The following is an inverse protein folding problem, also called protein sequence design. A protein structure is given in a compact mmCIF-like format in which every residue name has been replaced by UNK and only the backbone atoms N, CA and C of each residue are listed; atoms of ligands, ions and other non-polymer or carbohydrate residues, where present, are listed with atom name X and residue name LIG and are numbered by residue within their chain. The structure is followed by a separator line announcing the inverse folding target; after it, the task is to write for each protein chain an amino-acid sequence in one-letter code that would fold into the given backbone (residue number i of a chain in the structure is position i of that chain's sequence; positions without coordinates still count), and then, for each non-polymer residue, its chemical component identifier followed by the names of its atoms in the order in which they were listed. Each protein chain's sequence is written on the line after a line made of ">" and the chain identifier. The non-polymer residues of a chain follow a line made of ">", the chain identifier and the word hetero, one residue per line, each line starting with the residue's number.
data_IF_675194214124
#
_entry.id   IF_675194214124
#
_cell.length_a   1.000
_cell.length_b   1.000
_cell.length_c   1.000
_cell.angle_alpha   90.00
_cell.angle_beta   90.00
_cell.angle_gamma   90.00
#
_symmetry.space_group_name_H-M   'P 1'
#
loop_
_entity.id
_entity.type
_entity.pdbx_description
1 polymer ?
#
# COMPACT_ATOMS: atom_id res chain seq x y z
N UNK A 1 -2.12 -21.16 19.24
CA UNK A 1 -1.82 -20.44 20.30
C UNK A 1 -1.49 -18.75 19.81
N UNK A 2 -1.04 -18.66 18.85
CA UNK A 2 -0.42 -17.67 17.97
C UNK A 2 -1.47 -16.39 17.67
N UNK A 3 -2.25 -16.85 16.85
CA UNK A 3 -3.77 -16.39 16.89
C UNK A 3 -4.55 -15.77 17.92
N UNK A 4 -4.37 -16.61 19.35
CA UNK A 4 -5.24 -16.22 20.65
C UNK A 4 -4.48 -15.07 20.91
N UNK A 5 -3.14 -15.42 20.82
CA UNK A 5 -2.23 -13.96 21.52
C UNK A 5 -2.29 -12.73 20.97
N UNK A 6 -2.72 -12.80 19.57
CA UNK A 6 -2.35 -11.72 18.59
C UNK A 6 -3.82 -11.23 18.56
N UNK A 7 -5.38 -11.86 18.93
CA UNK A 7 -6.24 -11.37 19.22
C UNK A 7 -6.48 -9.97 20.64
N UNK A 8 -5.53 -11.01 21.80
CA UNK A 8 -5.60 -10.65 22.71
C UNK A 8 -4.43 -9.07 23.14
N UNK A 9 -3.63 -8.94 22.12
CA UNK A 9 -2.66 -8.07 21.51
C UNK A 9 -3.36 -6.43 21.22
N UNK A 10 -4.47 -7.07 19.82
CA UNK A 10 -5.65 -5.60 19.66
C UNK A 10 -6.50 -5.78 20.09
N UNK A 11 -7.16 -5.68 21.42
CA UNK A 11 -8.42 -5.86 22.00
C UNK A 11 -8.56 -4.81 22.33
N UNK A 12 -7.84 -4.15 22.83
CA UNK A 12 -8.40 -2.31 22.95
C UNK A 12 -8.28 -1.66 21.37
N UNK A 13 -7.29 -2.02 20.79
CA UNK A 13 -7.53 -1.11 18.93
C UNK A 13 -8.68 -1.62 18.85
N UNK A 14 -9.76 -2.81 18.53
CA UNK A 14 -10.27 -3.69 17.88
C UNK A 14 -11.59 -3.01 18.76
N UNK A 15 -11.20 -2.59 19.83
CA UNK A 15 -12.92 -2.33 20.65
C UNK A 15 -12.98 -0.35 20.41
N UNK A 16 -11.63 -0.08 20.54
CA UNK A 16 -11.93 1.61 19.55
C UNK A 16 -12.42 1.54 17.83
N UNK A 17 -12.22 0.73 17.72
CA UNK A 17 -12.45 0.59 15.96
C UNK A 17 -14.39 0.60 16.25
N UNK A 18 -14.46 -0.50 16.92
CA UNK A 18 -16.04 -0.85 17.10
C UNK A 18 -16.40 0.50 17.51
N UNK A 19 -15.98 1.31 18.54
CA UNK A 19 -16.95 2.75 19.36
C UNK A 19 -16.72 3.45 18.36
N UNK A 20 -15.42 3.50 17.10
CA UNK A 20 -15.41 4.74 16.27
C UNK A 20 -15.94 4.22 14.83
N UNK A 21 -16.96 3.36 15.26
CA UNK A 21 -17.97 3.03 13.69
C UNK A 21 -17.25 2.30 12.30
N UNK A 22 -15.99 1.72 12.52
CA UNK A 22 -15.86 0.75 11.76
C UNK A 22 -16.30 -0.53 11.45
N UNK A 23 -17.04 -0.83 12.58
CA UNK A 23 -18.07 -2.24 12.05
C UNK A 23 -19.12 -1.91 12.05
N UNK A 24 -19.51 -2.70 10.82
CA UNK A 24 -20.44 -2.42 9.60
C UNK A 24 -21.03 -3.30 9.46
N UNK A 25 -22.68 -2.96 8.38
CA UNK A 25 -23.00 -3.95 7.51
C UNK A 25 -21.86 -4.31 6.48
N UNK A 26 -21.14 -4.86 6.09
CA UNK A 26 -19.85 -5.63 4.80
C UNK A 26 -20.72 -6.51 4.20
N UNK A 27 -20.03 -7.04 3.36
CA UNK A 27 -20.14 -8.37 2.73
C UNK A 27 -20.06 -9.48 3.10
N UNK A 28 -19.35 -9.61 4.43
CA UNK A 28 -18.81 -10.45 5.43
C UNK A 28 -17.88 -11.75 4.70
N UNK A 29 -18.26 -11.73 3.36
CA UNK A 29 -17.29 -13.06 2.30
C UNK A 29 -16.49 -12.82 1.19
N UNK A 30 -16.74 -11.24 1.34
CA UNK A 30 -15.39 -10.65 0.18
C UNK A 30 -13.56 -11.20 -0.27
N UNK A 31 -13.87 -11.76 -0.85
CA UNK A 31 -13.26 -12.88 -2.03
C UNK A 31 -13.61 -13.03 -3.84
N UNK A 32 -12.41 -13.26 -4.10
CA UNK A 32 -12.59 -13.07 -5.95
C UNK A 32 -13.42 -13.75 -6.39
N UNK A 33 -13.73 -15.04 -5.97
CA UNK A 33 -14.92 -16.08 -6.43
C UNK A 33 -16.18 -15.27 -6.19
N UNK A 34 -16.08 -13.85 -5.34
CA UNK A 34 -17.19 -13.31 -5.13
C UNK A 34 -17.59 -11.68 -5.97
N UNK A 35 -16.46 -11.93 -6.96
CA UNK A 35 -16.56 -10.44 -8.05
C UNK A 35 -16.57 -10.97 -9.03
N UNK A 36 -17.27 -10.34 -9.94
CA UNK A 36 -17.68 -10.72 -11.69
C UNK A 36 -17.28 -9.47 -12.26
N UNK A 37 -17.23 -9.09 -13.68
CA UNK A 37 -16.84 -8.16 -14.64
C UNK A 37 -18.21 -7.98 -15.25
N UNK A 38 -19.30 -7.26 -14.84
CA UNK A 38 -20.01 -6.23 -15.90
C UNK A 38 -19.39 -5.17 -16.64
N UNK A 39 -19.65 -5.17 -17.52
CA UNK A 39 -19.48 -4.29 -18.71
C UNK A 39 -17.95 -3.52 -18.34
N UNK A 40 -16.65 -4.66 -18.23
CA UNK A 40 -15.73 -4.24 -17.49
C UNK A 40 -15.30 -3.50 -16.28
N UNK A 41 -16.35 -3.29 -15.35
CA UNK A 41 -16.38 -3.18 -14.11
C UNK A 41 -16.49 -3.85 -12.92
N UNK A 42 -16.01 -4.00 -11.73
CA UNK A 42 -15.97 -4.89 -10.59
C UNK A 42 -17.28 -4.74 -10.09
N UNK A 43 -18.06 -5.85 -9.98
CA UNK A 43 -19.30 -6.25 -9.17
C UNK A 43 -19.08 -7.29 -8.23
N UNK A 44 -19.42 -6.52 -7.02
CA UNK A 44 -19.81 -7.57 -5.28
C UNK A 44 -20.68 -8.30 -6.07
N UNK A 45 -21.29 -9.82 -5.53
CA UNK A 45 -22.36 -10.79 -5.50
C UNK A 45 -22.27 -11.25 -4.08
N UNK A 46 -23.25 -12.32 -3.99
CA UNK A 46 -22.78 -12.99 -2.67
C UNK A 46 -22.52 -12.55 -1.55
N UNK A 47 -23.24 -11.72 -1.04
CA UNK A 47 -22.58 -11.08 0.57
C UNK A 47 -23.41 -11.89 2.03
N UNK A 48 -23.02 -11.92 2.81
CA UNK A 48 -23.80 -12.59 3.45
C UNK A 48 -25.00 -12.35 4.04
N UNK A 49 -26.22 -12.77 3.90
CA UNK A 49 -27.44 -12.37 4.11
C UNK A 49 -28.25 -13.23 5.29
N UNK A 50 -27.66 -14.18 5.39
CA UNK A 50 -28.44 -15.37 6.85
C UNK A 50 -28.38 -14.82 8.20
N UNK A 51 -27.33 -14.50 8.23
CA UNK A 51 -26.80 -13.82 9.40
C UNK A 51 -25.81 -12.28 9.76
N UNK A 52 -26.59 -11.50 10.32
CA UNK A 52 -26.21 -9.98 10.28
C UNK A 52 -24.77 -10.09 11.92
N UNK A 53 -24.77 -11.62 12.16
CA UNK A 53 -23.53 -11.15 13.33
C UNK A 53 -22.22 -11.41 12.55
N UNK A 54 -22.84 -12.34 11.09
CA UNK A 54 -20.82 -12.68 10.07
C UNK A 54 -21.29 -11.15 9.55
N UNK A 55 -22.45 -11.00 8.91
CA UNK A 55 -22.40 -9.61 7.79
C UNK A 55 -22.01 -8.18 8.62
N UNK A 56 -21.80 -8.08 9.64
CA UNK A 56 -21.67 -7.21 10.99
C UNK A 56 -19.94 -7.32 11.17
N UNK A 57 -19.23 -6.95 10.59
CA UNK A 57 -17.73 -6.56 11.02
C UNK A 57 -17.01 -5.50 10.78
N UNK A 58 -15.73 -5.30 11.13
CA UNK A 58 -14.90 -4.62 10.76
C UNK A 58 -14.47 -4.07 9.18
N UNK A 59 -14.85 -3.06 8.68
CA UNK A 59 -14.49 -2.85 7.18
C UNK A 59 -13.06 -3.52 6.94
N UNK A 60 -12.00 -3.20 7.51
CA UNK A 60 -11.00 -4.04 7.20
C UNK A 60 -10.74 -5.03 7.21
N UNK A 61 -11.28 -6.27 8.52
CA UNK A 61 -11.58 -7.39 8.24
C UNK A 61 -12.39 -8.26 6.98
N UNK A 62 -13.26 -7.00 6.54
CA UNK A 62 -14.09 -7.74 4.90
C UNK A 62 -13.21 -7.36 3.87
N UNK A 63 -12.70 -6.21 3.93
CA UNK A 63 -11.07 -6.10 3.06
C UNK A 63 -10.51 -7.23 3.18
N UNK A 64 -9.99 -7.42 4.65
CA UNK A 64 -8.64 -8.18 4.84
C UNK A 64 -9.44 -9.68 4.01
N UNK A 65 -9.77 -9.96 3.62
CA UNK A 65 -10.39 -11.72 3.06
C UNK A 65 -9.89 -11.47 1.42
N UNK A 66 -10.30 -9.98 0.88
CA UNK A 66 -10.19 -9.81 -1.09
C UNK A 66 -8.46 -9.45 -0.70
N UNK A 67 -7.65 -8.89 0.46
CA UNK A 67 -6.42 -8.96 0.14
C UNK A 67 -5.40 -10.37 0.41
N UNK A 68 -5.64 -11.12 1.68
CA UNK A 68 -5.48 -12.82 1.93
C UNK A 68 -5.69 -13.55 0.45
N UNK A 69 -7.02 -13.42 -0.29
CA UNK A 69 -7.34 -14.01 -1.42
C UNK A 69 -6.33 -14.08 -2.20
N UNK A 70 -6.18 -12.84 -3.17
CA UNK A 70 -5.26 -12.05 -4.36
C UNK A 70 -3.80 -12.73 -3.76
N UNK A 71 -3.40 -12.39 -2.36
CA UNK A 71 -1.96 -12.92 -1.63
C UNK A 71 -1.48 -14.13 -1.81
N UNK A 72 -2.53 -15.05 -1.85
CA UNK A 72 -3.01 -16.77 -1.75
C UNK A 72 -2.74 -17.07 -3.05
N UNK A 73 -3.15 -16.49 -3.89
CA UNK A 73 -3.16 -16.38 -5.69
C UNK A 73 -1.71 -16.35 -6.25
N UNK A 74 -0.82 -15.48 -5.48
CA UNK A 74 -0.02 -14.93 -6.07
C UNK A 74 -0.06 -13.66 -6.73
N UNK A 75 -1.00 -12.84 -6.17
CA UNK A 75 -1.12 -11.53 -7.33
C UNK A 75 -1.07 -9.92 -6.31
N UNK A 76 0.38 -10.60 -5.79
CA UNK A 76 1.10 -9.41 -4.53
C UNK A 76 0.32 -7.94 -5.28
N UNK A 77 0.68 -7.76 -6.59
CA UNK A 77 0.74 -6.46 -7.07
C UNK A 77 -0.42 -5.78 -6.83
N UNK A 78 -1.36 -6.85 -7.24
CA UNK A 78 -2.80 -5.97 -7.22
C UNK A 78 -3.67 -6.17 -5.90
N UNK A 79 -3.26 -7.15 -4.93
CA UNK A 79 -3.12 -6.85 -3.50
C UNK A 79 -2.71 -5.62 -2.78
N UNK A 80 -2.02 -5.16 -2.89
CA UNK A 80 -0.44 -3.59 -2.38
C UNK A 80 -1.78 -2.77 -3.12
N UNK A 81 -1.90 -2.68 -4.79
CA UNK A 81 -3.18 -1.52 -5.12
C UNK A 81 -4.47 -1.78 -4.52
N UNK A 82 -4.81 -2.66 -4.01
CA UNK A 82 -6.60 -2.33 -3.66
C UNK A 82 -6.17 -1.79 -2.17
N UNK A 83 -5.16 -2.43 -1.32
CA UNK A 83 -4.28 -2.03 -0.50
C UNK A 83 -4.68 -0.42 0.34
N UNK A 84 -4.09 0.27 -1.12
CA UNK A 84 -2.99 1.35 -1.55
C UNK A 84 -4.23 2.62 -1.44
N UNK A 85 -5.14 1.89 -2.60
CA UNK A 85 -6.74 2.39 -3.11
C UNK A 85 -7.54 2.79 -1.84
N UNK A 86 -7.62 1.76 -0.62
CA UNK A 86 -8.65 1.81 0.00
C UNK A 86 -7.84 2.77 1.13
N UNK A 87 -6.77 3.04 1.77
CA UNK A 87 -6.43 3.95 2.38
C UNK A 87 -6.15 4.88 1.88
N UNK A 88 -5.81 5.41 0.74
CA UNK A 88 -6.09 6.45 0.42
C UNK A 88 -7.26 7.57 0.08
N UNK A 89 -8.50 6.57 0.18
CA UNK A 89 -9.98 7.22 -0.30
C UNK A 89 -10.50 7.35 1.85
N UNK A 90 -10.10 6.16 2.77
CA UNK A 90 -10.56 6.20 3.52
C UNK A 90 -9.73 6.74 4.96
N UNK A 91 -8.27 7.02 4.59
CA UNK A 91 -7.27 7.24 5.88
C UNK A 91 -7.48 5.96 7.17
N UNK A 92 -7.86 5.22 6.51
CA UNK A 92 -7.94 4.09 7.84
C UNK A 92 -6.47 3.59 8.25
N UNK A 93 -5.58 4.69 8.51
CA UNK A 93 -3.92 4.09 8.99
C UNK A 93 -4.19 3.51 10.32
N UNK A 94 -4.65 3.73 10.99
CA UNK A 94 -5.11 3.48 12.76
C UNK A 94 -5.27 2.10 12.56
N UNK A 95 -6.16 1.63 11.45
CA UNK A 95 -6.51 -0.07 11.85
C UNK A 95 -5.54 -1.06 11.25
N UNK A 96 -4.29 -0.44 11.03
CA UNK A 96 -3.28 -1.43 10.00
C UNK A 96 -2.37 -2.30 11.03
N UNK A 97 -2.25 -2.06 11.96
CA UNK A 97 -1.80 -2.69 13.46
C UNK A 97 -2.71 -3.79 13.86
N UNK A 98 -4.11 -3.87 13.29
CA UNK A 98 -4.79 -5.35 13.33
C UNK A 98 -4.65 -6.04 11.91
N UNK A 99 -4.44 -5.86 11.27
CA UNK A 99 -4.47 -6.01 9.38
C UNK A 99 -3.70 -7.88 9.66
N UNK A 100 -2.66 -8.05 10.06
CA UNK A 100 -2.09 -9.21 10.34
C UNK A 100 -2.98 -10.06 11.03
N UNK A 101 -3.20 -9.75 12.00
CA UNK A 101 -4.48 -10.93 12.73
C UNK A 101 -5.45 -10.86 11.43
N UNK A 102 -6.60 -9.92 11.13
CA UNK A 102 -7.51 -9.85 10.00
C UNK A 102 -6.81 -11.50 8.48
N UNK A 103 -5.99 -10.87 8.20
CA UNK A 103 -5.70 -11.78 7.51
C UNK A 103 -5.43 -12.99 7.73
N UNK A 104 -4.55 -13.04 8.73
CA UNK A 104 -4.35 -14.61 9.66
C UNK A 104 -5.86 -15.26 9.81
N UNK A 105 -6.80 -14.65 10.10
CA UNK A 105 -8.66 -15.54 10.65
C UNK A 105 -9.03 -15.51 9.67
N UNK A 106 -9.12 -15.19 8.31
CA UNK A 106 -9.21 -15.11 7.13
C UNK A 106 -8.54 -16.46 6.67
N UNK A 107 -7.46 -16.15 6.06
CA UNK A 107 -6.66 -17.55 5.53
C UNK A 107 -6.49 -19.18 6.71
N UNK A 108 -7.29 -18.93 7.71
CA UNK A 108 -7.36 -19.48 8.75
C UNK A 108 -8.90 -20.34 8.81
N UNK A 109 -9.98 -19.40 8.27
CA UNK A 109 -11.61 -19.98 7.71
C UNK A 109 -11.38 -20.66 6.55
N UNK A 110 -10.52 -20.42 5.69
CA UNK A 110 -10.50 -21.00 3.98
C UNK A 110 -9.48 -22.11 4.39
N UNK A 111 -8.84 -22.21 5.24
CA UNK A 111 -8.26 -23.73 5.80
C UNK A 111 -8.93 -24.56 6.49
N UNK A 112 -10.23 -23.90 6.97
CA UNK A 112 -11.44 -24.56 7.55
C UNK A 112 -12.27 -25.32 6.90
N UNK A 113 -12.41 -24.65 6.31
CA UNK A 113 -13.36 -24.88 4.32
C UNK A 113 -12.62 -25.64 3.83
N UNK A 114 -11.64 -25.68 3.29
CA UNK A 114 -11.11 -26.62 2.55
C UNK A 114 -10.84 -28.05 2.97
N UNK A 115 -10.42 -27.69 4.55
CA UNK A 115 -9.98 -29.43 4.64
C UNK A 115 -11.45 -30.02 4.95
N UNK A 116 -12.79 -29.34 5.43
CA UNK A 116 -14.21 -29.77 5.64
C UNK A 116 -14.55 -30.51 4.02
N UNK A 117 -14.17 -29.49 2.62
CA UNK A 117 -14.33 -30.25 1.37
C UNK A 117 -13.36 -31.67 1.49
N UNK A 118 -12.56 -31.55 1.70
CA UNK A 118 -11.51 -32.69 1.77
C UNK A 118 -11.92 -33.95 2.13
N UNK A 119 -12.30 -33.62 3.71
CA UNK A 119 -13.16 -35.17 4.53
C UNK A 119 -14.19 -35.34 3.54
N UNK A 120 -15.01 -34.83 3.11
CA UNK A 120 -16.55 -34.94 2.23
C UNK A 120 -16.17 -35.43 0.77
N UNK A 121 -15.15 -35.34 0.32
CA UNK A 121 -14.59 -35.82 -1.10
C UNK A 121 -13.29 -36.91 -0.70
N UNK A 122 -13.67 -37.91 0.05
CA UNK A 122 -13.05 -38.61 0.02
C UNK A 122 -11.19 -38.73 0.17
N UNK A 123 -11.29 -37.65 0.87
CA UNK A 123 -10.16 -36.84 1.61
C UNK A 123 -9.11 -36.31 0.08
N UNK A 124 -9.69 -35.69 -0.74
CA UNK A 124 -9.02 -35.16 -1.86
C UNK A 124 -7.97 -34.90 -1.73
N UNK A 125 -6.82 -35.30 -2.54
CA UNK A 125 -5.15 -34.41 -2.83
C UNK A 125 -5.46 -33.07 -2.38
N UNK A 126 -5.94 -32.32 -3.67
CA UNK A 126 -5.79 -31.31 -3.44
C UNK A 126 -6.28 -30.35 -2.94
N UNK A 127 -7.72 -30.75 -2.31
CA UNK A 127 -8.07 -29.87 -1.66
C UNK A 127 -7.38 -29.39 -0.09
N UNK A 128 -6.56 -31.03 0.09
CA UNK A 128 -6.10 -30.55 1.27
C UNK A 128 -4.51 -30.26 1.19
N UNK A 129 -4.25 -30.29 -0.11
CA UNK A 129 -2.94 -29.34 -0.29
C UNK A 129 -3.17 -27.66 -0.17
N UNK A 130 -4.50 -27.52 -0.25
CA UNK A 130 -5.12 -25.43 -0.72
C UNK A 130 -5.17 -25.73 1.00
N UNK A 131 -5.60 -26.59 1.52
CA UNK A 131 -5.95 -26.06 3.32
C UNK A 131 -4.50 -26.31 3.75
N UNK A 132 -3.12 -26.52 3.13
CA UNK A 132 -2.31 -26.83 4.13
C UNK A 132 -1.65 -25.36 3.34
N UNK A 133 -1.86 -24.79 2.23
CA UNK A 133 -1.33 -23.48 1.82
C UNK A 133 -1.97 -22.03 2.52
N UNK A 134 -3.22 -22.13 2.75
CA UNK A 134 -3.78 -21.42 3.74
C UNK A 134 -3.22 -21.56 5.32
N UNK A 135 -2.95 -22.30 5.78
CA UNK A 135 -2.56 -22.84 6.90
C UNK A 135 -1.41 -21.81 6.58
N UNK A 136 -0.58 -22.25 6.55
CA UNK A 136 0.80 -21.41 5.80
C UNK A 136 0.68 -20.04 5.96
N UNK A 137 -0.10 -19.76 5.03
CA UNK A 137 -0.26 -18.43 4.70
C UNK A 137 -0.64 -18.12 6.38
N UNK A 138 -1.79 -18.40 6.79
CA UNK A 138 -2.40 -17.96 8.59
C UNK A 138 -1.36 -17.86 9.35
N UNK A 139 0.13 -18.99 9.26
CA UNK A 139 1.05 -18.38 10.57
C UNK A 139 1.58 -17.63 9.84
N UNK A 140 2.40 -17.59 8.34
CA UNK A 140 3.73 -16.42 8.28
C UNK A 140 2.50 -15.06 8.11
N UNK A 141 1.49 -14.58 7.76
CA UNK A 141 0.62 -13.15 8.30
C UNK A 141 1.42 -12.97 9.66
N UNK A 142 1.14 -13.40 10.53
CA UNK A 142 1.59 -13.29 11.99
C UNK A 142 3.53 -12.44 12.10
N UNK A 143 3.79 -12.99 11.16
CA UNK A 143 5.29 -12.82 11.40
C UNK A 143 5.51 -11.76 10.94
N UNK A 144 5.28 -10.36 11.65
CA UNK A 144 5.33 -9.23 10.60
C UNK A 144 7.13 -8.71 10.87
N UNK A 145 8.09 -8.41 9.55
CA UNK A 145 8.97 -8.10 9.40
C UNK A 145 8.85 -6.72 9.95
N UNK A 146 9.82 -5.94 10.54
CA UNK A 146 10.09 -4.71 11.22
C UNK A 146 9.95 -3.80 10.25
N UNK A 147 9.01 -2.53 10.58
CA UNK A 147 8.94 -1.75 9.47
C UNK A 147 9.83 -0.65 8.76
N UNK A 148 9.96 -0.29 7.75
CA UNK A 148 10.70 0.94 7.15
C UNK A 148 10.68 1.91 6.77
N UNK A 149 11.05 2.76 6.72
CA UNK A 149 10.72 4.04 5.53
C UNK A 149 11.41 4.15 4.00
N UNK A 150 10.97 3.89 3.56
CA UNK A 150 11.58 4.25 1.74
C UNK A 150 11.03 5.49 1.23
N UNK A 151 11.91 6.15 1.06
CA UNK A 151 11.60 7.55 0.06
C UNK A 151 12.35 7.67 -1.31
N UNK A 152 11.17 7.73 -2.48
CA UNK A 152 11.80 7.66 -4.02
C UNK A 152 11.35 9.01 -4.35
N UNK A 153 12.64 9.71 -4.88
CA UNK A 153 13.02 11.20 -5.65
C UNK A 153 12.89 11.30 -6.57
N UNK A 154 13.33 12.48 -7.27
CA UNK A 154 13.48 11.96 -8.47
C UNK A 154 12.40 13.08 -8.95
N UNK A 155 12.99 13.77 -10.56
CA UNK A 155 12.35 15.17 -10.99
C UNK A 155 10.92 14.33 -11.52
N UNK A 156 9.97 14.95 -12.07
CA UNK A 156 9.07 14.42 -12.71
C UNK A 156 9.28 13.75 -14.20
N UNK A 157 8.55 12.01 -14.55
CA UNK A 157 9.25 11.69 -15.85
C UNK A 157 10.18 10.67 -15.46
N UNK A 158 11.04 10.75 -14.41
CA UNK A 158 11.80 10.09 -13.65
C UNK A 158 11.17 8.12 -13.79
N UNK A 159 10.30 8.21 -13.47
CA UNK A 159 9.81 7.02 -13.40
C UNK A 159 9.32 6.82 -11.83
N UNK A 160 9.49 7.54 -10.48
CA UNK A 160 9.44 7.22 -9.36
C UNK A 160 7.96 6.44 -9.23
N UNK A 161 7.17 6.89 -9.62
CA UNK A 161 5.89 5.98 -9.09
C UNK A 161 5.75 4.80 -9.42
N UNK A 162 6.07 4.52 -10.91
CA UNK A 162 5.76 2.88 -11.26
C UNK A 162 7.08 1.99 -10.85
N UNK A 163 8.70 2.44 -10.08
CA UNK A 163 9.78 2.28 -9.60
C UNK A 163 8.84 1.69 -7.76
N UNK A 164 8.18 2.77 -7.43
CA UNK A 164 7.54 2.78 -5.96
C UNK A 164 6.37 1.53 -6.02
N UNK A 165 5.34 1.54 -6.82
CA UNK A 165 4.16 0.70 -7.14
C UNK A 165 5.06 -0.59 -7.30
N UNK A 166 6.01 -1.04 -7.73
CA UNK A 166 6.67 -2.21 -8.05
C UNK A 166 7.57 -2.41 -6.58
N UNK A 167 8.09 -1.78 -5.90
CA UNK A 167 8.68 -1.99 -4.86
C UNK A 167 7.66 -2.20 -3.83
N UNK A 168 6.57 -1.75 -3.46
CA UNK A 168 5.46 -1.88 -2.68
C UNK A 168 5.49 -2.96 -2.07
N UNK A 169 5.00 -3.90 -2.53
CA UNK A 169 4.23 -5.33 -2.83
C UNK A 169 5.55 -6.19 -1.96
N UNK A 170 6.90 -5.56 -2.20
CA UNK A 170 7.66 -6.80 -1.71
C UNK A 170 8.30 -6.02 -0.14
N UNK A 171 7.69 -5.06 0.44
CA UNK A 171 8.45 -4.64 1.49
C UNK A 171 7.35 -4.67 2.74
N UNK A 172 8.04 -5.22 4.13
CA UNK A 172 7.63 -4.63 5.36
C UNK A 172 6.12 -6.33 5.19
N UNK A 173 5.25 -6.27 6.30
CA UNK A 173 3.75 -7.01 6.72
C UNK A 173 3.47 -6.90 5.06
N UNK A 174 2.47 -8.45 4.88
CA UNK A 174 1.58 -8.36 4.07
C UNK A 174 0.50 -7.01 4.00
N UNK A 175 -0.13 -6.47 3.17
CA UNK A 175 0.27 -6.98 1.71
C UNK A 175 1.23 -6.08 0.74
N UNK A 176 2.23 -5.70 1.90
CA UNK A 176 3.21 -5.29 1.51
C UNK A 176 3.25 -3.51 1.86
N UNK A 177 4.26 -2.52 1.48
CA UNK A 177 3.96 -0.90 1.95
C UNK A 177 2.96 0.11 1.36
N UNK A 178 2.62 0.57 2.69
CA UNK A 178 1.89 1.71 2.44
C UNK A 178 2.56 2.81 1.47
N UNK A 179 2.22 2.60 -0.03
CA UNK A 179 2.75 3.53 -0.60
C UNK A 179 1.94 5.24 -0.98
N UNK A 180 2.38 6.10 -0.72
CA UNK A 180 1.78 7.45 -0.03
C UNK A 180 2.66 8.08 -1.47
N UNK A 181 1.47 8.88 -2.60
CA UNK A 181 2.13 9.48 -3.31
C UNK A 181 2.06 10.81 -3.23
N UNK A 182 3.14 11.87 -3.29
CA UNK A 182 2.61 13.56 -3.46
C UNK A 182 1.01 13.68 -4.01
N UNK A 183 1.12 13.27 -5.85
CA UNK A 183 0.27 13.65 -6.11
C UNK A 183 -0.93 13.09 -5.91
N UNK A 184 -1.63 11.99 -5.95
CA UNK A 184 -2.73 11.24 -5.16
C UNK A 184 -3.51 12.11 -3.75
N UNK A 185 -1.98 12.48 -2.89
CA UNK A 185 -2.83 12.93 -1.59
C UNK A 185 -3.18 14.77 -2.26
N UNK A 186 -1.95 15.22 -2.76
CA UNK A 186 -3.02 16.61 -3.21
C UNK A 186 -4.28 16.28 -3.73
N UNK A 187 -4.60 15.57 -4.45
CA UNK A 187 -5.75 15.38 -5.60
C UNK A 187 -7.24 15.54 -4.27
N UNK A 188 -7.00 14.30 -3.31
CA UNK A 188 -7.90 13.70 -2.17
C UNK A 188 -8.21 15.14 -1.26
N UNK A 189 -7.00 16.03 -0.70
CA UNK A 189 -7.19 16.92 -0.14
C UNK A 189 -7.54 17.90 -0.52
N UNK A 190 -7.53 18.13 -1.98
CA UNK A 190 -8.55 18.84 -2.60
C UNK A 190 -9.82 19.00 -2.96
N UNK A 191 -10.20 17.35 -2.77
CA UNK A 191 -12.20 16.50 -2.50
C UNK A 191 -12.11 16.15 -4.35
N UNK A 192 -10.87 15.98 -4.72
CA UNK A 192 -10.91 15.25 -6.02
C UNK A 192 -10.19 14.17 -6.61
N UNK A 193 -10.90 13.16 -7.60
CA UNK A 193 -10.05 11.94 -7.50
C UNK A 193 -9.00 12.25 -8.19
N UNK A 194 -8.56 10.81 -7.68
CA UNK A 194 -7.24 10.88 -8.06
C UNK A 194 -6.48 10.88 -9.69
N UNK A 195 -7.58 10.54 -10.50
CA UNK A 195 -7.48 10.44 -11.90
C UNK A 195 -7.85 11.42 -12.57
N UNK A 196 -8.02 12.94 -11.85
CA UNK A 196 -8.68 14.30 -12.13
C UNK A 196 -7.83 15.06 -12.72
N UNK A 197 -7.42 16.09 -13.58
CA UNK A 197 -6.30 16.65 -13.65
C UNK A 197 -6.72 18.33 -12.30
N UNK A 198 -6.00 18.85 -12.09
CA UNK A 198 -5.68 19.83 -11.22
C UNK A 198 -5.00 21.01 -11.46
N UNK A 199 -6.15 22.16 -11.21
CA UNK A 199 -5.23 23.64 -11.80
C UNK A 199 -3.95 24.34 -11.02
N UNK A 200 -3.27 25.40 -12.04
CA UNK A 200 -1.90 25.81 -10.93
C UNK A 200 -2.11 26.06 -9.68
N UNK A 201 -3.10 26.69 -9.09
CA UNK A 201 -3.43 27.51 -7.60
C UNK A 201 -3.00 25.68 -7.16
N UNK A 202 -3.11 25.01 -7.15
CA UNK A 202 -3.07 23.84 -6.23
C UNK A 202 -1.67 23.19 -6.25
N UNK A 203 -0.34 23.71 -7.00
CA UNK A 203 0.72 23.65 -6.99
C UNK A 203 1.30 24.63 -6.36
N UNK A 204 1.06 25.65 -5.77
CA UNK A 204 1.32 27.10 -5.22
C UNK A 204 2.33 26.27 -3.62
N UNK A 205 3.45 26.83 -3.83
CA UNK A 205 4.31 26.18 -2.37
C UNK A 205 3.49 26.11 -1.24
N UNK A 206 2.81 27.10 -0.75
CA UNK A 206 1.50 27.33 0.42
C UNK A 206 0.72 25.82 0.59
N UNK A 207 0.45 25.28 -0.76
CA UNK A 207 -0.36 23.82 -0.81
C UNK A 207 0.70 22.77 -0.21
N UNK A 208 1.39 22.96 -1.52
CA UNK A 208 2.72 21.75 -1.16
C UNK A 208 2.96 21.29 -0.09
N UNK A 209 3.22 22.40 1.30
CA UNK A 209 3.69 22.48 2.11
C UNK A 209 3.11 21.59 3.04
N UNK A 210 1.56 22.15 2.52
CA UNK A 210 0.53 20.87 3.40
C UNK A 210 0.46 19.70 2.70
N UNK A 211 0.56 19.59 1.56
CA UNK A 211 0.75 18.04 0.90
C UNK A 211 2.01 17.34 1.53
N UNK A 212 3.28 17.97 2.13
CA UNK A 212 4.32 17.20 2.29
C UNK A 212 4.34 16.97 3.86
N UNK A 213 3.19 17.47 4.73
CA UNK A 213 3.26 17.64 6.12
C UNK A 213 1.92 16.55 6.21
N UNK A 214 1.20 16.22 5.51
CA UNK A 214 -0.12 15.29 5.18
C UNK A 214 0.85 14.01 5.00
N UNK A 215 1.91 14.10 4.01
CA UNK A 215 2.26 12.77 3.46
C UNK A 215 3.56 12.17 5.00
N UNK A 216 3.88 13.29 5.51
CA UNK A 216 5.08 12.81 6.59
C UNK A 216 3.56 11.82 8.15
N UNK A 217 2.66 12.68 7.97
CA UNK A 217 2.22 12.84 9.30
C UNK A 217 1.07 11.23 8.64
N UNK A 218 0.87 10.84 7.51
CA UNK A 218 0.37 9.47 7.10
C UNK A 218 1.15 8.46 7.06
N UNK A 219 2.89 8.58 6.73
CA UNK A 219 3.63 8.15 6.94
C UNK A 219 3.67 7.53 8.78
N UNK A 220 4.06 8.39 9.70
CA UNK A 220 4.07 8.51 10.97
C UNK A 220 3.24 7.29 11.36
N UNK A 221 1.73 7.61 10.94
CA UNK A 221 0.62 6.65 11.62
C UNK A 221 1.43 5.25 10.74
N UNK A 222 1.85 5.42 9.62
CA UNK A 222 1.55 3.81 8.94
C UNK A 222 2.44 3.02 9.64
N UNK A 223 3.62 4.07 10.46
CA UNK A 223 4.98 2.98 10.51
C UNK A 223 4.97 2.77 12.07
N UNK A 224 3.88 3.72 12.97
CA UNK A 224 4.11 3.28 14.33
C UNK A 224 2.81 2.24 14.66
N UNK A 225 2.18 1.85 13.28
CA UNK A 225 1.30 0.65 13.24
C UNK A 225 1.82 -0.60 12.65
N UNK A 226 3.24 -0.23 12.64
CA UNK A 226 3.98 -1.73 12.41
C UNK A 226 4.35 -2.15 10.42
N UNK A 227 3.95 -0.91 9.41
CA UNK A 227 3.78 -1.15 8.75
C UNK A 227 4.76 -0.51 7.80
N UNK A 228 5.62 -0.60 6.84
CA UNK A 228 6.25 -0.30 5.90
C UNK A 228 6.05 0.87 4.71
N UNK A 229 6.68 2.12 4.95
CA UNK A 229 5.97 3.30 3.60
C UNK A 229 6.99 3.46 2.93
N UNK A 230 6.19 3.75 1.86
CA UNK A 230 7.48 4.60 0.18
C UNK A 230 6.39 6.02 0.76
N UNK A 231 7.59 6.85 0.60
CA UNK A 231 6.83 8.12 0.26
C UNK A 231 7.17 8.52 -1.04
N UNK A 232 6.63 8.73 -2.14
CA UNK A 232 6.70 9.14 -3.34
C UNK A 232 6.69 10.47 -3.77
N UNK A 233 7.13 11.09 -3.79
CA UNK A 233 7.31 12.64 -4.08
C UNK A 233 8.53 13.28 -5.09
N UNK A 234 8.76 14.86 -5.46
CA UNK A 234 9.96 15.19 -6.05
C UNK A 234 11.15 15.39 -5.31
N UNK A 235 10.75 15.56 -3.76
CA UNK A 235 11.94 15.94 -3.03
C UNK A 235 12.98 16.06 -3.57
N UNK A 236 12.92 17.30 -4.22
CA UNK A 236 14.16 18.14 -4.67
C UNK A 236 14.51 19.45 -3.49
N UNK A 237 13.97 19.78 -2.98
CA UNK A 237 14.33 20.09 -1.37
C UNK A 237 15.10 19.48 -0.88
N UNK A 238 16.41 19.68 0.05
CA UNK A 238 17.04 18.89 0.93
C UNK A 238 16.23 19.05 2.44
N UNK A 239 15.48 20.11 2.83
CA UNK A 239 14.35 20.66 3.81
C UNK A 239 13.48 19.09 3.80
N UNK A 240 13.38 18.76 2.76
CA UNK A 240 12.07 17.69 2.69
C UNK A 240 12.94 16.24 2.51
N UNK A 241 13.82 16.20 2.27
CA UNK A 241 14.95 14.78 2.39
C UNK A 241 14.73 14.74 3.75
N UNK A 242 15.41 15.84 4.56
CA UNK A 242 15.65 15.88 6.25
C UNK A 242 14.81 16.00 6.94
N UNK A 243 13.53 16.03 6.59
CA UNK A 243 11.94 15.94 7.63
C UNK A 243 11.65 14.51 7.37
N UNK A 244 12.02 13.43 6.51
CA UNK A 244 11.79 12.22 6.13
C UNK A 244 12.93 11.18 6.98
N UNK A 245 14.47 11.48 7.18
CA UNK A 245 15.39 11.00 7.94
C UNK A 245 14.92 11.20 9.56
N UNK A 246 14.43 12.45 9.69
CA UNK A 246 14.21 12.70 10.93
C UNK A 246 12.96 12.11 11.43
N UNK A 247 11.91 11.30 10.79
CA UNK A 247 11.11 11.37 10.85
C UNK A 247 11.35 9.40 11.10
N UNK A 248 11.97 8.81 10.56
CA UNK A 248 12.34 7.66 10.23
C UNK A 248 13.07 7.48 11.17
N UNK A 249 13.99 8.67 12.46
CA UNK A 249 14.68 8.08 13.29
C UNK A 249 13.50 7.92 14.99
N UNK A 250 12.37 9.06 14.65
CA UNK A 250 11.13 9.58 15.56
C UNK A 250 10.77 8.06 15.85
N UNK A 251 10.18 7.54 14.36
CA UNK A 251 9.84 6.15 14.56
C UNK A 251 10.82 5.28 14.68
N UNK A 252 11.50 5.20 15.20
CA UNK A 252 12.56 3.96 15.33
C UNK A 252 12.77 2.81 14.41
N UNK A 253 12.83 3.69 13.13
CA UNK A 253 12.86 2.40 11.85
C UNK A 253 13.54 2.85 10.99
N UNK A 254 14.06 1.91 10.37
CA UNK A 254 15.50 1.95 9.11
C UNK A 254 14.72 2.92 8.24
N UNK A 255 15.82 4.12 7.59
CA UNK A 255 15.56 5.30 6.29
C UNK A 255 16.49 4.56 5.29
N UNK A 256 15.66 4.75 4.04
CA UNK A 256 16.42 4.68 2.88
C UNK A 256 16.11 5.40 1.84
N UNK A 257 16.62 6.71 1.57
CA UNK A 257 16.66 7.51 0.35
C UNK A 257 17.02 7.20 -0.93
N UNK A 258 15.92 6.96 -1.94
CA UNK A 258 16.01 6.75 -3.39
C UNK A 258 15.80 8.12 -3.82
N UNK A 259 17.33 7.99 -4.88
CA UNK A 259 17.41 9.24 -6.07
C UNK A 259 16.98 8.97 -7.04
N UNK A 260 16.20 8.83 -7.66
CA UNK A 260 15.96 8.06 -9.34
C UNK A 260 16.34 9.61 -10.60
N UNK A 261 17.72 9.34 -11.02
CA UNK A 261 18.20 9.55 -11.98
C UNK A 261 17.96 9.78 -13.48
N UNK A 262 17.72 10.63 -14.11
CA UNK A 262 17.64 10.27 -15.69
C UNK A 262 17.84 11.60 -16.26
N UNK A 263 17.92 10.99 -17.58
CA UNK A 263 18.37 12.30 -18.27
C UNK A 263 16.97 13.12 -18.97
N UNK A 264 17.09 14.29 -19.09
CA UNK A 264 16.39 14.69 -19.68
C UNK A 264 15.29 14.51 -20.92
N UNK A 265 15.79 13.75 -21.90
CA UNK A 265 15.29 13.45 -23.10
C UNK A 265 14.47 12.02 -22.81
N UNK A 266 14.88 11.28 -21.77
CA UNK A 266 13.72 10.04 -20.79
C UNK A 266 12.68 10.43 -20.56
N UNK A 267 13.11 11.77 -19.29
CA UNK A 267 12.32 12.27 -18.78
C UNK A 267 10.81 12.73 -19.59
N UNK A 268 11.38 13.65 -20.66
CA UNK A 268 10.37 14.19 -21.79
C UNK A 268 9.44 13.10 -22.37
N UNK A 269 10.15 12.37 -23.14
CA UNK A 269 9.55 11.04 -23.49
C UNK A 269 8.31 10.62 -22.88
N UNK A 270 8.75 10.02 -21.64
CA UNK A 270 7.81 9.52 -20.58
C UNK A 270 6.53 10.46 -20.14
N UNK A 271 6.77 11.39 -19.98
CA UNK A 271 5.92 12.81 -19.61
C UNK A 271 4.79 12.54 -20.99
N UNK A 272 5.31 12.63 -22.35
CA UNK A 272 4.63 12.47 -23.39
C UNK A 272 3.43 11.72 -24.01
N UNK A 273 4.21 10.35 -23.48
CA UNK A 273 3.68 9.02 -23.61
C UNK A 273 2.68 8.91 -22.48
N UNK A 274 2.69 9.52 -21.36
CA UNK A 274 1.55 9.53 -20.11
C UNK A 274 0.26 9.64 -19.95
N UNK A 275 -0.80 8.69 -19.96
CA UNK A 275 -1.73 8.78 -20.17
C UNK A 275 -2.42 8.15 -18.37
N UNK A 276 -3.39 8.35 -17.96
CA UNK A 276 -3.89 8.06 -17.11
C UNK A 276 -3.64 8.23 -15.75
N UNK A 277 -2.38 8.85 -15.27
CA UNK A 277 -1.52 8.89 -13.76
C UNK A 277 -2.06 10.24 -13.18
N UNK A 278 -1.86 10.04 -11.83
CA UNK A 278 -2.20 11.06 -11.10
C UNK A 278 -1.56 12.24 -11.01
N UNK A 279 -0.30 12.15 -11.77
CA UNK A 279 0.68 13.36 -12.16
C UNK A 279 0.08 13.99 -13.15
N UNK A 280 -0.11 15.70 -12.81
CA UNK A 280 -0.79 16.22 -14.08
C UNK A 280 0.89 17.12 -14.15
N UNK A 281 2.18 17.01 -13.49
CA UNK A 281 3.09 17.37 -14.59
C UNK A 281 3.52 17.46 -15.91
N UNK A 282 3.61 18.18 -16.74
CA UNK A 282 3.68 18.92 -18.21
C UNK A 282 5.51 18.85 -18.63
N UNK A 283 6.04 19.19 -19.61
CA UNK A 283 7.39 19.07 -19.52
C UNK A 283 8.18 20.63 -19.40
N UNK A 284 6.61 21.93 -18.75
CA UNK A 284 7.30 23.28 -18.49
C UNK A 284 7.55 22.31 -16.63
N UNK A 285 6.97 22.16 -16.56
CA UNK A 285 7.09 21.42 -14.55
C UNK A 285 8.13 21.03 -14.60
N UNK A 286 8.97 20.07 -15.46
CA UNK A 286 10.06 19.75 -15.39
C UNK A 286 10.86 20.48 -15.47
N UNK A 287 10.96 21.55 -16.71
CA UNK A 287 12.04 22.29 -16.73
C UNK A 287 11.92 22.91 -15.81
N UNK A 288 11.10 23.31 -15.15
CA UNK A 288 11.20 24.09 -13.95
C UNK A 288 11.82 23.51 -12.29
N UNK A 289 11.71 22.47 -12.75
CA UNK A 289 11.78 21.76 -11.50
C UNK A 289 13.61 21.16 -11.84
N UNK A 290 14.43 21.18 -12.83
CA UNK A 290 15.46 20.88 -12.87
C UNK A 290 16.19 22.40 -12.80
N UNK A 291 15.58 23.27 -13.19
CA UNK A 291 16.13 24.89 -13.03
C UNK A 291 16.37 24.69 -11.89
N UNK A 292 15.30 24.83 -10.42
CA UNK A 292 15.67 25.24 -9.51
C UNK A 292 16.51 24.03 -8.50
N UNK A 293 17.03 23.05 -9.41
CA UNK A 293 18.06 22.08 -9.04
C UNK A 293 17.40 21.00 -7.41
N UNK A 294 18.14 20.49 -7.02
CA UNK A 294 18.20 19.49 -6.32
C UNK A 294 18.84 19.75 -4.90
N UNK A 295 20.03 20.28 -4.94
CA UNK A 295 21.36 20.43 -4.53
C UNK A 295 22.21 19.42 -4.02
N UNK A 296 22.87 19.54 -3.25
CA UNK A 296 23.33 18.02 -3.16
C UNK A 296 22.66 16.53 -2.57
N UNK A 297 22.62 15.65 -3.71
CA UNK A 297 22.09 14.52 -3.02
C UNK A 297 23.05 13.30 -2.34
N UNK A 298 22.48 13.09 -1.20
CA UNK A 298 22.85 12.50 -0.11
C UNK A 298 22.11 10.89 -0.18
N UNK A 299 20.83 10.70 -1.08
CA UNK A 299 20.41 9.66 -0.95
C UNK A 299 21.07 8.61 -1.72
N UNK A 300 20.90 7.22 -1.89
CA UNK A 300 21.15 6.32 -3.06
C UNK A 300 20.80 6.67 -4.47
N UNK A 301 21.89 7.29 -5.36
CA UNK A 301 21.11 7.33 -6.74
C UNK A 301 21.21 5.98 -7.70
N UNK A 302 19.86 6.01 -8.64
CA UNK A 302 19.83 4.81 -8.79
C UNK A 302 19.53 5.44 -10.39
N UNK A 303 20.13 4.90 -11.12
CA UNK A 303 19.72 5.00 -13.00
C UNK A 303 18.26 4.45 -13.11
N UNK A 304 17.97 5.80 -13.63
CA UNK A 304 16.40 5.70 -13.87
C UNK A 304 16.06 4.37 -15.43
N UNK A 305 17.52 4.67 -16.52
CA UNK A 305 17.15 4.08 -17.45
C UNK A 305 17.58 2.23 -17.49
N UNK A 306 17.66 1.76 -16.28
CA UNK A 306 18.26 0.22 -15.80
C UNK A 306 16.62 -0.77 -15.91
N UNK A 307 17.02 -1.79 -16.59
CA UNK A 307 15.61 -2.57 -15.95
C UNK A 307 15.45 -2.64 -14.80
N UNK A 308 13.57 -2.67 -14.65
CA UNK A 308 12.84 -2.64 -13.28
C UNK A 308 13.65 -3.46 -12.28
N UNK A 309 13.69 -4.63 -12.95
CA UNK A 309 13.95 -5.77 -12.04
C UNK A 309 15.60 -5.89 -11.47
N UNK A 310 16.68 -4.73 -12.23
CA UNK A 310 17.94 -4.61 -11.30
C UNK A 310 17.99 -3.45 -10.58
N UNK A 311 17.10 -3.02 -10.46
CA UNK A 311 16.25 -1.43 -9.76
C UNK A 311 15.84 -2.05 -8.09
N UNK A 312 14.78 -2.67 -8.44
CA UNK A 312 14.39 -3.57 -7.10
C UNK A 312 15.36 -4.82 -6.60
N UNK A 313 16.07 -5.46 -6.97
CA UNK A 313 17.55 -5.97 -6.61
C UNK A 313 18.34 -4.85 -5.47
N UNK A 314 19.07 -4.12 -6.41
CA UNK A 314 19.70 -2.73 -5.86
C UNK A 314 19.26 -2.36 -4.56
N UNK A 315 17.86 -2.08 -4.61
CA UNK A 315 17.00 -1.40 -3.69
C UNK A 315 16.64 -2.39 -2.40
N UNK A 316 16.50 -3.30 -2.53
CA UNK A 316 16.48 -4.78 -1.66
C UNK A 316 17.10 -4.59 -0.58
N UNK A 317 18.44 -5.11 -1.54
CA UNK A 317 19.56 -4.90 -1.01
C UNK A 317 19.86 -4.33 -0.12
N UNK A 318 19.34 -2.69 0.21
CA UNK A 318 19.73 -1.57 1.06
C UNK A 318 19.05 -1.58 2.33
N UNK A 319 17.58 -2.60 2.32
CA UNK A 319 17.20 -2.30 3.32
C UNK A 319 17.70 -3.75 4.00
N UNK A 320 18.07 -5.00 3.68
CA UNK A 320 18.45 -6.31 4.97
C UNK A 320 19.57 -5.95 5.28
#
# INVERSE_FOLDING_TARGET
>A
DGMLGAVEAQRTLLEERRNNGFVRHGHGDLHLANIYLDAGQPRLFDAIEFDDRLAQNDVLYDLAFLLMDLWHRDLRGEANRVFNRYLLRTGDLGGLAALPLFLSLRAGIRTHVAATMAAGQNNDPQLRKEAAQYMDLAISVLETPPPALVAVGGYSGSGKSYLAAALAPLLGAVPGAVHLRSDELRKVMMGQDPETPLGPAAYKSKVSAKVYAELRQRAERALLSGHSVIADAVHNHAKSRADLAALATRCKVPFIGIWLDADQALMARRIADRHGDASDADAAVMARQIASGAGAIEWHCIDAARPLDEKLAQILALIV
#
